data_IF_336639863949
#
_entry.id   IF_336639863949
#
_cell.length_a   1.000
_cell.length_b   1.000
_cell.length_c   1.000
_cell.angle_alpha   90.00
_cell.angle_beta   90.00
_cell.angle_gamma   90.00
#
_symmetry.space_group_name_H-M   'P 1'
#
loop_
_entity.id
_entity.type
_entity.pdbx_description
1 polymer ?
#
# COMPACT_ATOMS: atom_id res chain seq x y z
N UNK A 1 -19.05 86.96 20.34
CA UNK A 1 -19.21 86.91 21.35
C UNK A 1 -20.90 87.12 21.12
N UNK A 2 -22.09 86.25 22.15
CA UNK A 2 -23.32 85.77 21.55
C UNK A 2 -24.04 84.79 20.90
N UNK A 3 -24.29 83.72 21.60
CA UNK A 3 -25.55 83.09 22.09
C UNK A 3 -26.83 82.82 22.01
N UNK A 4 -27.12 81.98 21.41
CA UNK A 4 -28.13 80.74 21.89
C UNK A 4 -29.60 81.49 22.00
N UNK A 5 -30.25 80.49 21.44
CA UNK A 5 -30.92 79.53 21.93
C UNK A 5 -32.10 78.33 20.86
N UNK A 6 -31.82 76.75 21.82
CA UNK A 6 -32.33 75.89 21.34
C UNK A 6 -34.10 75.73 21.55
N UNK A 7 -34.67 74.71 20.98
CA UNK A 7 -34.87 73.37 21.34
C UNK A 7 -35.39 72.45 20.75
N UNK A 8 -34.92 71.40 20.90
CA UNK A 8 -35.36 69.82 21.20
C UNK A 8 -36.07 69.45 20.75
N UNK A 9 -36.01 68.18 20.40
CA UNK A 9 -37.30 66.93 20.49
C UNK A 9 -35.86 65.71 19.89
N UNK A 10 -35.20 65.41 21.05
CA UNK A 10 -35.83 64.05 22.06
C UNK A 10 -36.39 62.18 20.85
N UNK A 11 -35.85 61.50 20.75
CA UNK A 11 -35.69 60.39 20.62
C UNK A 11 -34.56 59.61 20.92
N UNK A 12 -33.71 59.06 22.10
CA UNK A 12 -33.66 58.12 22.86
C UNK A 12 -33.97 56.62 21.89
N UNK A 13 -32.39 56.36 22.14
CA UNK A 13 -31.90 54.88 21.76
C UNK A 13 -30.42 54.64 22.24
N UNK A 14 -30.70 53.69 23.41
CA UNK A 14 -29.26 54.11 24.11
C UNK A 14 -28.39 52.76 23.65
N UNK A 15 -27.27 52.46 24.56
CA UNK A 15 -26.58 51.25 24.73
C UNK A 15 -25.09 50.49 23.81
N UNK A 16 -24.28 50.77 23.70
CA UNK A 16 -23.09 49.81 23.31
C UNK A 16 -22.59 49.96 21.90
N UNK A 17 -21.50 50.60 21.95
CA UNK A 17 -19.89 50.28 22.35
C UNK A 17 -19.69 48.99 22.39
N UNK A 18 -19.90 48.45 21.47
CA UNK A 18 -19.20 47.16 21.30
C UNK A 18 -18.17 47.26 19.42
N UNK A 19 -17.45 47.78 20.12
CA UNK A 19 -15.54 47.45 18.89
C UNK A 19 -15.60 46.14 18.91
N UNK A 20 -15.55 45.56 17.78
CA UNK A 20 -15.32 43.87 17.88
C UNK A 20 -14.58 43.81 16.24
N UNK A 21 -13.63 44.52 16.12
CA UNK A 21 -12.48 43.57 15.52
C UNK A 21 -13.31 43.04 13.80
N UNK A 22 -13.75 43.76 12.83
CA UNK A 22 -14.00 42.82 11.53
C UNK A 22 -12.65 42.54 10.98
N UNK A 23 -12.11 41.89 11.67
CA UNK A 23 -11.12 40.46 10.79
C UNK A 23 -11.83 40.60 10.02
N UNK A 24 -11.28 41.33 8.43
CA UNK A 24 -11.69 40.92 6.81
C UNK A 24 -10.59 40.08 6.48
N UNK A 25 -10.53 38.66 7.24
CA UNK A 25 -10.64 37.30 6.66
C UNK A 25 -10.54 37.44 4.93
N UNK A 26 -9.58 37.48 4.38
CA UNK A 26 -9.99 37.19 2.93
C UNK A 26 -9.91 35.77 2.81
N UNK A 27 -10.63 35.03 2.64
CA UNK A 27 -10.29 34.07 1.87
C UNK A 27 -9.38 33.84 1.32
N UNK A 28 -8.18 33.12 1.55
CA UNK A 28 -7.13 32.87 0.57
C UNK A 28 -8.34 31.78 -0.54
N UNK A 29 -7.76 32.63 -1.26
CA UNK A 29 -8.30 31.91 -2.89
C UNK A 29 -7.46 30.14 -2.90
N UNK A 30 -7.86 29.28 -2.44
CA UNK A 30 -6.90 28.24 -2.69
C UNK A 30 -6.80 27.78 -3.91
N UNK A 31 -5.81 28.44 -4.64
CA UNK A 31 -5.66 27.81 -5.99
C UNK A 31 -5.65 26.59 -6.05
N UNK A 32 -6.45 26.12 -7.39
CA UNK A 32 -6.84 24.41 -7.50
C UNK A 32 -5.21 23.81 -7.60
N UNK A 33 -4.36 23.62 -5.98
CA UNK A 33 -3.68 22.65 -6.10
C UNK A 33 -4.40 21.50 -6.25
N UNK A 34 -3.77 20.73 -7.10
CA UNK A 34 -4.34 19.05 -6.88
C UNK A 34 -3.48 18.59 -5.62
N UNK A 35 -4.45 18.67 -4.57
CA UNK A 35 -4.39 17.87 -3.21
C UNK A 35 -3.25 16.71 -3.40
N UNK A 36 -1.82 16.95 -3.48
CA UNK A 36 -0.92 15.96 -3.27
C UNK A 36 -0.87 14.48 -3.04
N UNK A 37 -1.67 14.80 -1.45
CA UNK A 37 -2.33 13.58 -1.13
C UNK A 37 -3.13 12.44 -1.38
N UNK A 38 -3.84 13.39 -2.22
CA UNK A 38 -4.57 12.37 -2.92
C UNK A 38 -4.11 11.69 -4.27
N UNK A 39 -3.34 12.32 -4.89
CA UNK A 39 -2.17 11.76 -6.04
C UNK A 39 -1.81 10.75 -5.76
N UNK A 40 -0.82 11.00 -4.40
CA UNK A 40 -0.34 9.74 -3.58
C UNK A 40 -1.23 8.39 -3.49
N UNK A 41 -2.13 8.99 -2.91
CA UNK A 41 -3.35 8.01 -2.77
C UNK A 41 -4.07 6.82 -3.80
N UNK A 42 -4.04 7.68 -5.04
CA UNK A 42 -4.63 7.31 -6.12
C UNK A 42 -3.63 6.15 -6.66
N UNK A 43 -2.47 6.62 -6.62
CA UNK A 43 -0.90 5.77 -7.03
C UNK A 43 -1.28 4.43 -6.39
N UNK A 44 -1.22 4.66 -5.03
CA UNK A 44 -1.46 3.16 -4.14
C UNK A 44 -2.85 2.53 -4.22
N UNK A 45 -3.37 2.88 -4.79
CA UNK A 45 -4.76 2.19 -5.38
C UNK A 45 -4.89 1.86 -6.25
N UNK A 46 -4.32 2.22 -8.19
CA UNK A 46 -3.79 1.85 -9.05
C UNK A 46 -2.81 0.82 -8.81
N UNK A 47 -2.00 1.22 -7.61
CA UNK A 47 -0.41 0.19 -8.04
C UNK A 47 -0.91 -1.33 -7.12
N UNK A 48 -1.89 -0.69 -6.11
CA UNK A 48 -1.77 -2.37 -5.05
C UNK A 48 -3.55 -2.92 -5.54
N UNK A 49 -4.07 -2.26 -6.07
CA UNK A 49 -5.75 -2.60 -6.63
C UNK A 49 -6.35 -3.31 -5.83
N UNK A 50 -6.77 -2.73 -4.82
CA UNK A 50 -7.05 -3.46 -3.40
C UNK A 50 -8.61 -3.31 -3.09
N UNK A 51 -9.11 -4.63 -2.61
CA UNK A 51 -10.50 -4.45 -2.07
C UNK A 51 -10.92 -3.09 -1.04
N UNK A 52 -10.24 -2.39 -0.13
CA UNK A 52 -10.36 -1.76 0.76
C UNK A 52 -9.33 -1.45 1.37
N UNK A 53 -8.84 0.00 1.35
CA UNK A 53 -7.76 0.07 1.69
C UNK A 53 -8.05 1.81 2.48
N UNK A 54 -6.75 2.29 3.54
CA UNK A 54 -7.17 3.33 4.32
C UNK A 54 -5.94 4.03 4.08
N UNK A 55 -5.54 5.52 3.74
CA UNK A 55 -4.21 5.59 4.06
C UNK A 55 -4.10 7.30 4.89
N UNK A 56 -3.03 6.92 6.23
CA UNK A 56 -3.61 8.11 6.70
C UNK A 56 -1.94 8.82 6.68
N UNK A 57 -2.12 10.17 6.25
CA UNK A 57 -0.94 10.40 6.06
C UNK A 57 -0.86 12.03 7.57
N UNK A 58 0.48 12.17 7.69
CA UNK A 58 0.71 13.12 8.68
C UNK A 58 0.39 14.30 8.01
N UNK A 59 1.03 14.65 6.92
CA UNK A 59 0.69 15.50 6.02
C UNK A 59 1.35 15.53 4.65
N UNK A 60 0.54 16.30 3.45
CA UNK A 60 0.96 15.92 1.89
C UNK A 60 1.90 15.82 1.59
N UNK A 61 2.66 15.28 0.67
CA UNK A 61 3.73 15.57 0.16
C UNK A 61 4.26 16.68 -0.11
N UNK A 62 5.78 17.20 0.62
CA UNK A 62 5.97 18.63 -0.07
C UNK A 62 6.73 18.78 -1.10
N UNK A 63 7.10 19.97 -2.00
CA UNK A 63 7.93 20.21 -3.55
C UNK A 63 8.65 18.79 -3.55
N UNK A 64 9.58 18.53 -2.62
CA UNK A 64 10.82 17.70 -2.91
C UNK A 64 10.02 16.10 -2.51
N UNK A 65 9.01 16.26 -2.47
CA UNK A 65 7.93 14.37 -2.19
C UNK A 65 8.78 14.16 -0.95
N UNK A 66 8.60 14.63 0.40
CA UNK A 66 8.62 14.42 1.73
C UNK A 66 7.74 14.11 2.61
N UNK A 67 7.52 13.22 2.98
CA UNK A 67 6.11 12.70 3.92
C UNK A 67 6.88 12.11 5.49
N UNK A 68 6.79 12.89 6.93
CA UNK A 68 7.05 12.47 7.74
C UNK A 68 6.49 11.02 8.28
N UNK A 69 5.41 10.71 8.22
CA UNK A 69 4.66 9.74 8.34
C UNK A 69 3.48 9.10 7.52
N UNK A 70 3.64 7.91 6.99
CA UNK A 70 2.60 7.33 6.37
C UNK A 70 2.31 5.85 6.66
N UNK A 71 0.74 5.90 7.36
CA UNK A 71 0.07 4.28 7.41
C UNK A 71 -0.67 3.78 6.46
N UNK A 72 -0.57 3.01 6.04
CA UNK A 72 -1.48 1.92 4.97
C UNK A 72 -2.26 0.65 5.58
N UNK A 73 -3.69 0.51 5.60
CA UNK A 73 -4.25 -0.66 6.06
C UNK A 73 -5.00 -0.86 5.10
N UNK A 74 -4.97 -2.45 4.18
CA UNK A 74 -5.00 -2.71 3.01
C UNK A 74 -6.09 -4.04 2.81
N UNK A 75 -7.00 -3.87 2.44
CA UNK A 75 -7.10 -5.69 2.19
C UNK A 75 -7.26 -5.72 0.73
N UNK A 76 -7.19 -7.47 0.27
CA UNK A 76 -6.89 -7.98 -0.68
C UNK A 76 -6.55 -6.88 -1.66
N UNK A 77 -5.10 -6.89 -1.46
CA UNK A 77 -4.40 -6.00 -2.27
C UNK A 77 -4.02 -7.18 -3.28
N UNK A 78 -3.01 -6.59 -4.63
CA UNK A 78 -1.57 -7.22 -5.48
C UNK A 78 -0.64 -6.84 -5.46
N UNK A 79 0.45 -7.75 -4.68
CA UNK A 79 1.79 -7.16 -4.88
C UNK A 79 2.28 -8.21 -6.06
N UNK A 80 3.18 -7.92 -6.63
CA UNK A 80 4.00 -8.93 -7.55
C UNK A 80 3.00 -9.85 -7.76
N UNK A 81 1.63 -9.97 -8.18
CA UNK A 81 0.85 -10.77 -8.93
C UNK A 81 0.18 -11.82 -8.13
N UNK A 82 0.58 -11.47 -6.67
CA UNK A 82 0.16 -12.41 -5.62
C UNK A 82 -0.84 -11.56 -5.31
N UNK A 83 -2.11 -11.80 -4.16
CA UNK A 83 -3.19 -11.72 -3.65
C UNK A 83 -2.52 -11.58 -2.51
N UNK A 84 -2.41 -10.09 -1.35
CA UNK A 84 -2.16 -10.26 -0.35
C UNK A 84 -3.72 -9.90 0.66
N UNK A 85 -3.82 -11.13 1.51
CA UNK A 85 -5.37 -10.78 1.81
C UNK A 85 -5.26 -9.88 3.01
N UNK A 86 -4.18 -9.68 3.90
CA UNK A 86 -4.23 -8.22 4.70
C UNK A 86 -3.01 -7.55 4.51
N UNK A 87 -2.56 -6.27 4.09
CA UNK A 87 -1.31 -5.39 4.44
C UNK A 87 -1.70 -4.24 5.35
N UNK A 88 -0.91 -4.33 6.57
CA UNK A 88 -0.49 -3.01 7.75
C UNK A 88 0.89 -2.88 7.15
N UNK A 89 1.27 -1.43 6.65
CA UNK A 89 2.35 -0.90 7.19
C UNK A 89 2.31 0.92 7.73
N UNK A 90 3.85 1.02 7.91
CA UNK A 90 3.74 2.20 8.63
C UNK A 90 5.03 2.68 8.76
N UNK A 91 5.36 3.43 7.29
CA UNK A 91 6.95 4.13 7.50
C UNK A 91 6.88 5.43 7.84
N UNK A 92 8.17 5.84 8.23
CA UNK A 92 8.66 7.01 8.64
C UNK A 92 9.75 7.77 8.11
N UNK A 93 9.51 9.29 7.62
CA UNK A 93 10.48 9.48 6.85
C UNK A 93 10.62 9.42 5.65
N UNK A 94 9.98 9.18 4.85
CA UNK A 94 9.16 8.74 3.43
C UNK A 94 10.01 10.26 2.20
N UNK A 95 10.62 9.85 1.38
CA UNK A 95 10.76 11.03 0.10
C UNK A 95 10.68 9.99 -0.83
N UNK A 96 9.36 10.69 -1.97
CA UNK A 96 9.27 10.08 -2.74
C UNK A 96 9.89 10.95 -4.43
N UNK A 97 9.44 10.59 -5.55
CA UNK A 97 9.80 11.42 -6.27
C UNK A 97 8.93 12.53 -6.13
N UNK A 98 10.21 14.05 -6.58
CA UNK A 98 9.29 15.10 -6.38
C UNK A 98 7.73 15.23 -7.33
N UNK A 99 6.43 15.96 -6.36
CA UNK A 99 5.43 15.87 -7.18
C UNK A 99 5.41 16.35 -8.53
N UNK A 100 6.21 17.04 -8.98
CA UNK A 100 6.62 17.94 -10.45
C UNK A 100 7.12 16.77 -11.13
N UNK A 101 7.56 15.87 -10.87
CA UNK A 101 7.76 14.91 -11.96
C UNK A 101 6.55 13.40 -12.11
N UNK A 102 5.46 13.36 -11.19
CA UNK A 102 4.83 12.60 -11.24
C UNK A 102 4.07 12.62 -12.41
N UNK A 103 4.02 13.60 -13.34
CA UNK A 103 2.77 13.27 -14.31
C UNK A 103 3.86 12.25 -15.71
N UNK A 104 5.23 12.33 -15.50
CA UNK A 104 6.34 12.27 -16.48
C UNK A 104 6.71 11.17 -15.97
N UNK A 105 7.11 10.69 -14.87
CA UNK A 105 7.80 9.59 -13.93
C UNK A 105 7.00 8.80 -13.36
N UNK A 106 7.53 7.27 -12.71
CA UNK A 106 6.59 6.96 -11.61
C UNK A 106 6.76 7.32 -10.10
N UNK A 107 5.32 7.52 -9.46
CA UNK A 107 6.08 7.49 -7.64
C UNK A 107 6.85 6.56 -7.51
N UNK A 108 7.74 6.64 -7.00
CA UNK A 108 8.66 5.71 -6.67
C UNK A 108 9.49 6.36 -5.51
N UNK A 109 9.48 5.19 -4.21
CA UNK A 109 9.81 5.80 -2.85
C UNK A 109 11.29 5.61 -3.16
N UNK A 110 12.05 6.99 -2.72
CA UNK A 110 13.67 7.09 -2.86
C UNK A 110 14.57 7.04 -1.73
N UNK A 111 13.96 7.40 -0.81
CA UNK A 111 14.33 6.93 0.91
C UNK A 111 13.27 6.96 2.08
N UNK A 112 13.77 5.88 2.76
CA UNK A 112 12.68 5.45 3.76
C UNK A 112 13.68 5.51 5.01
N UNK A 113 13.35 5.94 6.06
CA UNK A 113 13.99 6.46 7.41
C UNK A 113 13.88 4.81 8.16
N UNK A 114 12.15 4.52 8.20
CA UNK A 114 11.97 3.37 9.13
C UNK A 114 10.61 2.55 8.13
N UNK A 115 10.58 1.33 8.28
CA UNK A 115 9.02 0.21 8.19
C UNK A 115 9.08 -0.40 8.91
N UNK A 116 7.45 -0.50 9.09
CA UNK A 116 7.14 -1.42 9.70
C UNK A 116 6.27 -2.09 9.19
N UNK A 117 5.68 -3.50 8.49
CA UNK A 117 5.06 -4.04 7.53
C UNK A 117 4.84 -5.21 8.45
N UNK A 118 3.47 -5.30 8.22
CA UNK A 118 2.81 -6.88 8.21
C UNK A 118 1.91 -7.07 7.45
N UNK A 119 2.25 -8.53 6.59
CA UNK A 119 1.19 -8.98 5.41
C UNK A 119 1.17 -10.31 5.53
N UNK A 120 -0.36 -10.81 5.72
CA UNK A 120 -0.86 -12.22 5.47
C UNK A 120 -1.07 -12.24 3.81
N UNK A 121 -0.68 -13.90 3.82
CA UNK A 121 -1.36 -13.96 2.26
C UNK A 121 -1.92 -15.84 2.57
N UNK A 122 -2.69 -15.48 2.18
CA UNK A 122 -3.35 -17.23 2.25
C UNK A 122 -3.36 -18.22 1.37
N UNK A 123 -3.24 -19.59 2.15
CA UNK A 123 -3.06 -20.98 0.99
C UNK A 123 -3.81 -20.96 -0.08
N UNK A 124 -5.09 -20.16 0.79
CA UNK A 124 -5.94 -20.66 -1.24
C UNK A 124 -5.36 -19.49 -1.98
N UNK A 125 -5.16 -17.84 -1.65
CA UNK A 125 -4.74 -17.12 -2.18
C UNK A 125 -3.73 -17.39 -3.31
N UNK A 126 -2.11 -17.91 -2.59
CA UNK A 126 -0.93 -19.02 -2.78
C UNK A 126 -1.43 -19.85 -3.97
N UNK A 127 -2.06 -20.69 -3.59
CA UNK A 127 -2.36 -21.51 -4.55
C UNK A 127 -2.97 -21.15 -5.69
N UNK A 128 -3.94 -20.48 -5.91
CA UNK A 128 -4.92 -19.50 -7.16
C UNK A 128 -3.87 -19.10 -7.93
N UNK A 129 -3.12 -18.27 -7.10
CA UNK A 129 -1.57 -17.65 -8.13
C UNK A 129 -0.86 -18.60 -8.94
N UNK A 130 -0.21 -19.05 -7.68
CA UNK A 130 0.35 -20.48 -8.63
C UNK A 130 -0.23 -21.06 -10.02
N UNK A 131 -1.53 -21.95 -9.38
CA UNK A 131 -2.44 -22.70 -10.44
C UNK A 131 -2.33 -21.35 -11.31
N UNK A 132 -2.82 -20.49 -11.78
CA UNK A 132 -3.48 -19.79 -12.67
C UNK A 132 -2.64 -18.93 -13.09
N UNK A 133 -1.63 -18.60 -13.31
CA UNK A 133 -0.32 -18.22 -13.59
C UNK A 133 0.99 -18.22 -13.87
N UNK A 134 1.54 -19.08 -12.66
CA UNK A 134 2.89 -19.73 -13.14
C UNK A 134 3.07 -21.35 -13.94
N UNK A 135 1.91 -21.88 -13.78
CA UNK A 135 2.32 -23.37 -13.82
C UNK A 135 0.83 -23.68 -14.85
N UNK A 136 -0.23 -22.99 -14.53
CA UNK A 136 -1.33 -23.02 -15.21
C UNK A 136 -1.22 -23.15 -16.89
N UNK A 137 -0.46 -22.39 -17.47
CA UNK A 137 0.14 -22.04 -18.93
C UNK A 137 1.31 -23.36 -19.32
N UNK A 138 1.53 -23.82 -18.25
CA UNK A 138 2.65 -24.92 -18.62
C UNK A 138 2.27 -26.50 -18.60
N UNK A 139 1.50 -27.28 -19.61
CA UNK A 139 1.01 -28.31 -19.86
C UNK A 139 1.78 -29.36 -19.19
N UNK A 140 2.40 -29.54 -18.90
CA UNK A 140 3.17 -30.61 -18.26
C UNK A 140 3.39 -30.43 -16.66
N UNK A 141 2.76 -29.51 -16.17
CA UNK A 141 2.67 -29.51 -14.67
C UNK A 141 1.22 -29.38 -14.48
N UNK A 142 1.12 -30.27 -13.53
CA UNK A 142 -0.66 -30.86 -12.64
C UNK A 142 -0.54 -31.07 -11.56
N UNK A 143 -1.43 -30.89 -10.81
CA UNK A 143 -2.21 -30.85 -9.62
C UNK A 143 -1.14 -30.46 -8.62
N UNK A 144 -0.67 -29.05 -8.97
CA UNK A 144 0.22 -28.25 -7.91
C UNK A 144 -0.34 -27.76 -7.06
N UNK A 145 0.08 -27.85 -5.91
CA UNK A 145 -0.47 -27.07 -4.86
C UNK A 145 0.55 -26.90 -3.50
N UNK A 146 0.32 -26.06 -3.12
CA UNK A 146 1.04 -25.65 -1.87
C UNK A 146 0.34 -25.65 -0.39
N UNK A 147 0.77 -26.45 0.64
CA UNK A 147 -0.12 -25.93 1.75
C UNK A 147 1.25 -25.63 2.63
N UNK A 148 0.39 -24.44 3.77
CA UNK A 148 1.20 -23.50 4.49
C UNK A 148 0.87 -24.22 6.14
N UNK A 149 2.40 -24.94 6.62
CA UNK A 149 1.97 -25.38 7.83
C UNK A 149 2.79 -24.69 8.83
N UNK A 150 2.53 -24.89 10.44
CA UNK A 150 3.44 -24.21 11.05
C UNK A 150 4.88 -24.74 11.11
N UNK A 151 5.71 -25.78 10.35
CA UNK A 151 6.58 -26.14 10.30
C UNK A 151 7.57 -25.63 8.67
N UNK A 152 6.58 -24.86 8.18
CA UNK A 152 7.03 -24.15 7.31
C UNK A 152 6.16 -24.76 5.65
N UNK A 153 6.48 -24.41 4.25
CA UNK A 153 5.95 -24.93 3.06
C UNK A 153 5.72 -26.12 2.90
N UNK A 154 4.73 -27.03 2.20
CA UNK A 154 5.01 -27.87 1.31
C UNK A 154 4.30 -28.15 0.19
N UNK A 155 5.27 -28.00 -0.50
CA UNK A 155 4.73 -27.83 -2.15
C UNK A 155 4.57 -28.90 -2.46
N UNK A 156 3.73 -29.61 -3.70
CA UNK A 156 3.43 -30.79 -4.74
C UNK A 156 3.04 -30.57 -6.09
N UNK A 157 3.41 -31.73 -7.05
CA UNK A 157 2.97 -31.54 -8.43
C UNK A 157 3.42 -32.38 -8.94
N UNK A 158 2.65 -32.68 -10.16
CA UNK A 158 3.15 -33.92 -11.05
C UNK A 158 3.73 -33.31 -12.52
N UNK A 159 4.86 -33.50 -12.78
CA UNK A 159 5.60 -32.77 -13.87
C UNK A 159 5.75 -33.92 -15.14
N UNK A 160 5.21 -33.86 -16.47
CA UNK A 160 4.61 -34.41 -17.20
C UNK A 160 5.67 -34.39 -18.23
N UNK A 161 6.17 -34.91 -18.85
CA UNK A 161 6.85 -34.91 -20.18
C UNK A 161 6.92 -35.82 -20.98
N UNK A 162 7.37 -35.87 -22.21
CA UNK A 162 7.22 -36.98 -23.32
C UNK A 162 8.49 -36.72 -24.19
N UNK A 163 9.04 -37.70 -24.12
CA UNK A 163 10.11 -38.11 -25.04
C UNK A 163 9.90 -39.61 -25.81
N UNK A 164 10.78 -40.18 -25.95
CA UNK A 164 10.38 -41.28 -26.69
C UNK A 164 9.70 -42.45 -25.59
N UNK A 165 9.47 -42.27 -23.99
CA UNK A 165 8.43 -42.19 -23.54
C UNK A 165 7.52 -41.57 -22.47
N UNK A 166 6.07 -41.34 -22.20
CA UNK A 166 5.72 -40.36 -21.28
C UNK A 166 6.83 -40.99 -19.88
N UNK A 167 6.88 -39.65 -19.30
CA UNK A 167 7.52 -39.86 -17.60
C UNK A 167 6.66 -38.71 -16.86
N UNK A 168 6.27 -39.34 -15.87
CA UNK A 168 5.36 -38.74 -15.08
C UNK A 168 5.98 -38.28 -13.46
N UNK A 169 6.58 -37.51 -13.19
CA UNK A 169 7.25 -37.38 -11.60
C UNK A 169 6.32 -36.69 -11.12
N UNK A 170 6.36 -37.14 -9.58
CA UNK A 170 5.47 -36.64 -8.65
C UNK A 170 6.95 -36.31 -7.78
N UNK A 171 6.74 -34.80 -7.78
CA UNK A 171 7.77 -33.61 -6.78
C UNK A 171 7.38 -32.75 -6.01
N UNK A 172 7.68 -33.11 -4.80
CA UNK A 172 7.32 -32.98 -3.64
C UNK A 172 8.94 -31.92 -2.90
N UNK A 173 8.32 -30.49 -2.87
CA UNK A 173 9.26 -29.47 -1.73
C UNK A 173 8.66 -29.40 -0.89
N UNK A 174 9.75 -29.73 0.47
CA UNK A 174 9.22 -29.11 1.95
C UNK A 174 10.26 -28.47 1.87
N UNK A 175 10.09 -26.76 2.73
CA UNK A 175 10.87 -25.92 3.05
C UNK A 175 10.43 -25.07 4.39
N UNK A 176 11.65 -24.60 4.65
CA UNK A 176 10.79 -23.78 6.27
C UNK A 176 11.27 -21.88 5.22
N UNK A 177 10.55 -21.17 5.83
CA UNK A 177 11.06 -19.70 5.47
C UNK A 177 12.09 -19.31 6.47
N UNK A 178 13.19 -18.54 6.03
CA UNK A 178 14.04 -17.41 6.28
C UNK A 178 13.52 -15.65 5.60
N UNK A 179 13.86 -14.72 6.61
CA UNK A 179 13.94 -13.37 6.24
C UNK A 179 15.02 -13.21 5.80
N UNK A 180 15.82 -13.13 4.65
CA UNK A 180 16.97 -12.02 4.73
C UNK A 180 17.51 -11.25 4.66
N UNK A 181 18.41 -10.80 5.20
CA UNK A 181 18.71 -9.22 5.13
C UNK A 181 17.48 -7.81 5.51
N UNK A 182 16.69 -9.25 5.96
CA UNK A 182 15.19 -7.61 6.35
C UNK A 182 14.16 -7.38 5.38
N UNK A 183 14.74 -8.31 4.23
CA UNK A 183 14.12 -7.71 2.79
C UNK A 183 13.40 -8.74 2.23
N UNK A 184 14.03 -10.30 2.42
CA UNK A 184 13.36 -11.04 0.98
C UNK A 184 13.70 -12.91 2.12
N UNK A 185 12.40 -13.02 1.43
CA UNK A 185 11.29 -14.41 2.25
C UNK A 185 12.50 -15.25 0.98
N UNK A 186 12.88 -15.83 1.80
CA UNK A 186 13.86 -17.00 1.03
C UNK A 186 13.11 -18.64 1.61
N UNK A 187 13.43 -19.45 0.56
CA UNK A 187 13.39 -20.86 1.01
C UNK A 187 14.39 -21.34 1.71
N UNK A 188 14.11 -22.15 3.27
CA UNK A 188 15.45 -22.69 3.92
C UNK A 188 15.35 -23.98 4.38
N UNK A 189 16.72 -24.48 4.69
CA UNK A 189 16.20 -25.73 5.39
C UNK A 189 15.17 -27.01 4.06
N UNK A 190 15.52 -26.76 3.07
CA UNK A 190 14.37 -27.43 2.08
C UNK A 190 14.76 -28.98 1.82
N UNK A 191 13.93 -29.98 1.90
CA UNK A 191 13.69 -31.11 1.09
C UNK A 191 13.12 -31.22 -0.35
N UNK A 192 13.64 -32.31 -1.20
CA UNK A 192 12.91 -32.40 -2.52
C UNK A 192 12.68 -34.01 -2.43
N UNK A 193 11.92 -34.22 -2.70
CA UNK A 193 11.47 -35.70 -2.76
C UNK A 193 11.29 -35.73 -4.32
N UNK A 194 11.20 -36.84 -5.07
CA UNK A 194 11.29 -36.95 -6.06
C UNK A 194 10.68 -39.04 -6.74
N UNK A 195 9.07 -38.68 -6.43
CA UNK A 195 8.33 -40.16 -6.65
C UNK A 195 8.61 -40.87 -5.46
N UNK A 196 8.54 -40.34 -4.39
CA UNK A 196 8.77 -40.15 -2.97
C UNK A 196 9.77 -40.57 -2.60
N UNK A 197 10.82 -40.70 -3.84
CA UNK A 197 12.24 -41.19 -3.11
C UNK A 197 13.05 -39.59 -2.58
N UNK A 198 13.95 -39.94 -1.69
CA UNK A 198 14.24 -38.41 -1.41
C UNK A 198 15.42 -38.67 -2.77
N UNK A 199 16.08 -37.04 -3.20
CA UNK A 199 16.80 -36.66 -3.97
C UNK A 199 18.11 -35.78 -3.21
N UNK A 200 19.62 -36.31 -3.33
CA UNK A 200 20.45 -35.77 -2.76
C UNK A 200 20.66 -34.52 -2.83
#
# INVERSE_FOLDING_TARGET
>A
MKRSPTPRIVWLCSAALVLLFTCFVLPAIAGTEECRGKTFVDFLIKEFSPETMTVILSEDPDEDGNIRDVYVDARGCVIGKVRIDTLRMKATGVTLTPPSQWTKDCIDIRQVLNVHAQATISEADLNNHLIGREFGEDDNWKDVRVDITPQGIYAKGHYVFRLLFTMDLFIEVFSKLKIVDRQQVWLDDYSLRVNRADVP
#
